data_IF_163438450596
#
_entry.id   IF_163438450596
#
_cell.length_a   1.000
_cell.length_b   1.000
_cell.length_c   1.000
_cell.angle_alpha   90.00
_cell.angle_beta   90.00
_cell.angle_gamma   90.00
#
_symmetry.space_group_name_H-M   'P 1'
#
loop_
_entity.id
_entity.type
_entity.pdbx_description
1 polymer ?
#
# COMPACT_ATOMS: atom_id res chain seq x y z
N UNK A 1 7.91 -11.04 -6.81
CA UNK A 1 6.91 -10.27 -5.52
C UNK A 1 7.95 -8.61 -5.76
N UNK A 2 6.71 -7.79 -5.88
CA UNK A 2 7.30 -5.77 -5.39
C UNK A 2 7.02 -5.53 -4.40
N UNK A 3 7.37 -4.57 -4.14
CA UNK A 3 7.43 -3.66 -2.69
C UNK A 3 7.11 -2.25 -3.00
N UNK A 4 5.77 -2.20 -2.62
CA UNK A 4 5.66 -0.71 -2.51
C UNK A 4 5.73 0.09 -1.45
N UNK A 5 6.50 0.82 -1.38
CA UNK A 5 6.72 1.46 -0.59
C UNK A 5 5.93 3.11 -0.69
N UNK A 6 5.02 3.00 0.73
CA UNK A 6 3.90 4.36 0.74
C UNK A 6 4.85 5.59 1.76
N UNK A 7 4.71 6.95 1.53
CA UNK A 7 5.32 7.68 2.64
C UNK A 7 4.56 8.27 3.55
N UNK A 8 3.81 7.45 3.98
CA UNK A 8 3.23 7.27 5.32
C UNK A 8 3.57 6.12 6.06
N UNK A 9 3.50 6.36 7.34
CA UNK A 9 4.02 5.24 8.50
C UNK A 9 3.14 5.36 9.73
N UNK A 10 3.74 5.15 10.63
CA UNK A 10 3.04 5.41 12.38
C UNK A 10 2.91 6.57 12.40
N UNK A 11 3.60 7.40 12.40
CA UNK A 11 3.02 9.21 12.42
C UNK A 11 2.24 9.35 11.90
N UNK A 12 1.66 8.66 10.76
CA UNK A 12 0.07 9.03 10.18
C UNK A 12 -0.77 8.13 10.38
N UNK A 13 -0.28 7.66 11.47
CA UNK A 13 -1.73 6.92 12.64
C UNK A 13 -1.73 5.50 11.08
N UNK A 14 -1.10 5.17 10.44
CA UNK A 14 -0.86 4.18 9.29
C UNK A 14 -1.05 3.05 10.00
N UNK A 15 -2.03 1.83 10.23
CA UNK A 15 -1.91 0.16 10.51
C UNK A 15 -1.57 -0.38 9.92
N UNK A 16 -1.04 -1.55 9.58
CA UNK A 16 -1.08 -2.70 8.59
C UNK A 16 -2.23 -3.14 8.01
N UNK A 17 -2.96 -3.20 8.72
CA UNK A 17 -4.60 -3.44 8.59
C UNK A 17 -5.14 -2.43 7.95
N UNK A 18 -5.48 -1.01 7.75
CA UNK A 18 -5.01 0.14 6.63
C UNK A 18 -5.13 0.07 5.50
N UNK A 19 -3.60 -0.67 5.36
CA UNK A 19 -3.17 -0.71 4.47
C UNK A 19 -3.43 -2.10 3.40
N UNK A 20 -3.89 -2.94 4.46
CA UNK A 20 -4.12 -4.30 3.41
C UNK A 20 -5.69 -4.03 3.09
N UNK A 21 -6.66 -3.17 3.84
CA UNK A 21 -7.96 -2.91 3.74
C UNK A 21 -7.90 -1.66 2.47
N UNK A 22 -7.08 -0.82 2.39
CA UNK A 22 -6.49 0.11 1.35
C UNK A 22 -6.67 -0.58 -0.06
N UNK A 23 -5.63 -1.93 0.05
CA UNK A 23 -5.46 -2.74 -0.96
C UNK A 23 -6.32 -3.26 -1.65
N UNK A 24 -7.26 -4.35 -0.85
CA UNK A 24 -8.15 -5.06 -1.05
C UNK A 24 -9.48 -4.63 -1.27
N UNK A 25 -9.91 -3.26 -0.70
CA UNK A 25 -11.20 -2.68 -0.76
C UNK A 25 -10.94 -1.96 -1.83
N UNK A 26 -10.46 -0.55 -2.25
CA UNK A 26 -9.50 0.58 -2.89
C UNK A 26 -9.60 -0.46 -4.28
N UNK A 27 -8.63 -1.32 -4.15
CA UNK A 27 -8.12 -1.71 -5.46
C UNK A 27 -8.49 -2.99 -5.93
N UNK A 28 -9.17 -3.90 -5.46
CA UNK A 28 -9.75 -5.04 -5.34
C UNK A 28 -8.55 -6.24 -5.43
N UNK A 29 -7.33 -5.74 -4.67
CA UNK A 29 -6.70 -6.61 -4.90
C UNK A 29 -6.94 -7.86 -3.79
N UNK A 30 -6.05 -9.52 -4.32
CA UNK A 30 -6.63 -10.11 -3.15
C UNK A 30 -6.22 -10.30 -1.96
N UNK A 31 -5.91 -10.48 -0.75
CA UNK A 31 -5.28 -10.49 0.39
C UNK A 31 -3.76 -11.55 -0.21
N UNK A 32 -4.47 -12.51 -0.66
CA UNK A 32 -3.35 -13.74 -0.42
C UNK A 32 -1.94 -12.82 -1.78
N UNK A 33 -2.66 -11.88 -2.62
CA UNK A 33 -1.43 -11.20 -3.28
C UNK A 33 -0.51 -9.90 -2.60
N UNK A 34 -0.90 -9.74 -1.15
CA UNK A 34 -0.61 -8.82 -0.19
C UNK A 34 0.52 -9.52 0.73
N UNK A 35 1.91 -9.67 0.62
CA UNK A 35 2.50 -10.41 1.63
C UNK A 35 2.68 -9.68 2.87
N UNK A 36 4.12 -9.35 2.76
CA UNK A 36 4.49 -8.71 4.61
C UNK A 36 4.20 -7.34 4.49
N UNK A 37 3.64 -6.71 5.22
CA UNK A 37 3.81 -5.22 5.20
C UNK A 37 4.75 -4.98 6.30
N UNK A 38 5.30 -4.15 6.52
CA UNK A 38 6.22 -3.46 6.97
C UNK A 38 5.98 -1.77 7.21
N UNK A 39 6.07 -1.34 8.30
CA UNK A 39 5.42 0.07 9.03
C UNK A 39 6.93 0.52 9.45
N UNK A 40 7.26 1.63 8.75
CA UNK A 40 8.12 2.22 9.83
C UNK A 40 7.77 3.77 10.02
N UNK A 41 8.47 4.48 10.68
CA UNK A 41 7.99 5.82 11.30
C UNK A 41 7.11 6.82 10.10
N UNK A 42 7.73 6.84 9.41
CA UNK A 42 8.03 7.77 7.99
C UNK A 42 7.20 7.12 6.68
N UNK A 43 7.35 5.84 6.81
CA UNK A 43 7.13 5.45 5.37
C UNK A 43 6.40 3.63 5.57
N UNK A 44 5.77 3.52 4.49
CA UNK A 44 5.14 1.54 5.05
C UNK A 44 5.64 1.04 3.96
N UNK A 45 6.16 0.13 3.77
CA UNK A 45 6.97 -1.27 3.01
C UNK A 45 5.62 -2.08 2.83
N UNK A 46 5.02 -2.18 1.62
CA UNK A 46 3.98 -3.76 1.60
C UNK A 46 4.60 -4.62 0.42
N UNK A 47 4.60 -5.69 0.50
CA UNK A 47 5.23 -6.93 -0.38
C UNK A 47 3.89 -6.99 -1.42
N UNK A 48 3.77 -6.53 -2.58
CA UNK A 48 2.28 -6.76 -3.42
C UNK A 48 3.08 -8.29 -4.72
N UNK A 49 2.27 -8.92 -4.89
CA UNK A 49 2.58 -9.33 -6.18
C UNK A 49 3.03 -8.88 -7.25
N UNK A 50 3.53 -9.32 -8.36
CA UNK A 50 4.02 -8.54 -9.51
C UNK A 50 2.92 -8.49 -10.73
N UNK A 51 1.92 -9.56 -10.35
CA UNK A 51 0.94 -9.05 -11.33
C UNK A 51 -0.02 -7.93 -10.90
N UNK A 52 0.18 -7.88 -9.68
CA UNK A 52 -0.80 -6.84 -8.54
C UNK A 52 -0.15 -5.61 -8.34
N UNK A 53 0.99 -5.48 -8.82
CA UNK A 53 1.95 -3.97 -8.21
C UNK A 53 1.82 -2.80 -9.30
N UNK A 54 1.31 -3.06 -10.89
CA UNK A 54 0.87 -1.95 -11.44
C UNK A 54 -0.36 -1.44 -10.62
N UNK A 55 -1.27 -2.40 -10.82
CA UNK A 55 -2.60 -2.01 -10.73
C UNK A 55 -2.63 -1.24 -9.15
N UNK A 56 -1.95 -1.98 -7.82
CA UNK A 56 -1.82 -1.18 -6.73
C UNK A 56 -1.22 0.03 -7.30
N UNK A 57 -0.13 0.27 -7.67
CA UNK A 57 0.44 1.25 -8.14
C UNK A 57 -0.57 2.85 -8.24
N UNK A 58 -1.09 1.80 -9.61
CA UNK A 58 -2.28 3.09 -10.33
C UNK A 58 -3.18 3.45 -9.25
N UNK A 59 -3.69 2.90 -8.62
CA UNK A 59 -4.77 3.04 -7.67
C UNK A 59 -4.37 3.46 -6.40
N UNK A 60 -3.06 3.85 -6.09
CA UNK A 60 -2.77 4.26 -4.55
C UNK A 60 -2.24 5.57 -5.22
N UNK A 61 -1.90 5.74 -6.16
CA UNK A 61 -1.24 6.97 -7.37
C UNK A 61 -3.16 7.82 -7.46
N UNK A 62 -3.95 7.36 -7.97
CA UNK A 62 -5.02 7.97 -8.01
C UNK A 62 -5.67 8.28 -7.20
N UNK A 63 -6.03 6.81 -6.28
CA UNK A 63 -7.07 6.83 -4.90
C UNK A 63 -6.58 8.14 -4.21
N UNK A 64 -6.87 7.53 -3.07
CA UNK A 64 -6.57 8.60 -1.50
C UNK A 64 -6.88 7.86 -0.45
N UNK A 65 -5.55 7.32 -0.21
CA UNK A 65 -5.44 6.70 1.27
C UNK A 65 -5.49 6.98 2.29
N UNK A 66 -7.29 7.05 2.78
CA UNK A 66 -7.77 7.32 4.08
C UNK A 66 -7.82 9.40 3.66
N UNK A 67 -8.32 9.44 2.68
CA UNK A 67 -8.66 10.73 1.93
C UNK A 67 -7.58 11.57 1.98
N UNK A 68 -6.22 11.43 1.82
CA UNK A 68 -5.07 12.13 1.31
C UNK A 68 -4.75 10.78 0.15
N UNK A 69 -3.70 12.00 -0.98
CA UNK A 69 -3.02 11.28 -1.64
C UNK A 69 -1.44 10.85 -0.85
N UNK A 70 -1.28 9.91 -0.92
CA UNK A 70 0.10 9.46 -0.36
C UNK A 70 1.59 9.00 -1.86
N UNK A 71 2.13 9.48 -1.68
CA UNK A 71 3.13 9.36 -2.89
C UNK A 71 3.37 7.97 -2.64
N UNK A 72 3.49 7.10 -3.47
CA UNK A 72 3.99 5.65 -3.25
C UNK A 72 4.76 5.39 -4.65
N UNK A 73 5.80 4.65 -4.48
CA UNK A 73 7.04 4.46 -4.89
C UNK A 73 7.01 2.76 -4.90
N UNK A 74 7.43 2.30 -6.39
CA UNK A 74 7.71 1.15 -6.98
C UNK A 74 9.07 0.50 -6.61
N UNK A 75 9.19 0.07 -5.28
CA UNK A 75 11.05 -0.34 -5.18
C UNK A 75 11.02 -1.87 -5.42
#
# INVERSE_FOLDING_TARGET
MRTLCLAAGRKDKLRPGDVLGALTGDAGIPGSAVGKIDVADHQCFVAVDAQWASKALAQLEKGKVKGRRIPVRLS
#
